data_IF_636186148553
#
_entry.id   IF_636186148553
#
_cell.length_a   1.000
_cell.length_b   1.000
_cell.length_c   1.000
_cell.angle_alpha   90.00
_cell.angle_beta   90.00
_cell.angle_gamma   90.00
#
_symmetry.space_group_name_H-M   'P 1'
#
loop_
_entity.id
_entity.type
_entity.pdbx_description
1 polymer ?
#
# COMPACT_ATOMS: atom_id res chain seq x y z
N UNK A 1 -2.83 -29.04 35.04
CA UNK A 1 -2.14 -30.20 34.71
C UNK A 1 -2.67 -30.17 33.28
N UNK A 2 -1.11 -30.76 32.82
CA UNK A 2 -1.68 -30.39 31.26
C UNK A 2 -1.56 -31.99 30.06
N UNK A 3 -0.37 -32.87 30.64
CA UNK A 3 0.13 -33.72 30.37
C UNK A 3 -0.12 -34.96 31.40
N UNK A 4 -0.44 -35.93 31.51
CA UNK A 4 -0.51 -37.64 31.98
C UNK A 4 0.11 -38.40 31.23
N UNK A 5 0.73 -39.30 31.84
CA UNK A 5 1.38 -40.77 31.44
C UNK A 5 2.40 -41.52 32.47
N UNK A 6 2.96 -42.77 31.91
CA UNK A 6 3.38 -43.39 33.03
C UNK A 6 4.96 -43.37 32.48
N UNK A 7 5.63 -42.80 33.94
CA UNK A 7 7.12 -42.45 33.52
C UNK A 7 8.10 -42.89 34.45
N UNK A 8 8.82 -43.53 34.91
CA UNK A 8 10.17 -43.38 35.78
C UNK A 8 10.17 -42.50 36.53
N UNK A 9 10.93 -42.20 37.66
CA UNK A 9 11.10 -40.99 38.32
C UNK A 9 12.06 -39.92 37.34
N UNK A 10 13.29 -40.65 36.38
CA UNK A 10 14.00 -39.83 35.80
C UNK A 10 13.60 -39.38 34.19
N UNK A 11 12.73 -40.10 33.93
CA UNK A 11 12.44 -39.53 32.57
C UNK A 11 11.09 -38.87 33.00
N UNK A 12 10.20 -38.66 33.88
CA UNK A 12 9.55 -37.72 34.04
C UNK A 12 10.20 -36.53 34.43
N UNK A 13 11.36 -36.35 35.12
CA UNK A 13 12.14 -35.23 35.80
C UNK A 13 12.76 -34.84 33.70
N UNK A 14 13.19 -35.38 33.07
CA UNK A 14 13.74 -35.31 31.72
C UNK A 14 12.77 -34.88 30.90
N UNK A 15 11.34 -35.32 31.11
CA UNK A 15 10.10 -34.37 30.18
C UNK A 15 9.90 -33.03 30.53
N UNK A 16 9.56 -32.98 32.12
CA UNK A 16 9.59 -32.13 32.96
C UNK A 16 10.40 -30.55 33.02
N UNK A 17 11.88 -31.09 32.64
CA UNK A 17 12.95 -30.19 32.19
C UNK A 17 12.95 -29.85 30.56
N UNK A 18 12.55 -30.32 29.62
CA UNK A 18 12.30 -30.22 28.50
C UNK A 18 10.96 -29.34 28.02
N UNK A 19 10.24 -29.24 29.05
CA UNK A 19 8.80 -28.81 28.59
C UNK A 19 9.13 -27.28 29.59
N UNK A 20 8.92 -25.99 29.21
CA UNK A 20 8.63 -25.00 29.51
C UNK A 20 7.50 -24.59 30.21
N UNK A 21 6.77 -25.31 29.69
CA UNK A 21 5.53 -24.94 31.10
C UNK A 21 5.41 -25.94 32.06
N UNK A 22 6.15 -27.22 31.92
CA UNK A 22 6.62 -27.69 33.44
C UNK A 22 6.93 -26.99 34.75
N UNK A 23 6.02 -26.70 35.56
CA UNK A 23 6.71 -26.29 36.99
C UNK A 23 6.77 -27.19 38.03
N UNK A 24 6.52 -28.64 37.63
CA UNK A 24 7.16 -29.57 38.47
C UNK A 24 5.49 -30.95 38.14
N UNK A 25 5.77 -31.86 38.65
CA UNK A 25 4.93 -33.57 38.65
C UNK A 25 4.76 -33.69 39.90
N UNK A 26 3.34 -34.37 39.60
CA UNK A 26 3.10 -35.48 41.09
C UNK A 26 2.50 -36.98 40.53
N UNK A 27 2.98 -37.84 41.46
CA UNK A 27 2.99 -39.37 41.16
C UNK A 27 2.29 -40.15 42.71
N UNK A 28 1.68 -40.76 42.45
CA UNK A 28 1.57 -41.82 43.90
C UNK A 28 1.94 -42.84 44.01
N UNK A 29 2.56 -42.83 45.19
CA UNK A 29 3.64 -44.04 45.55
C UNK A 29 3.99 -43.90 46.91
N UNK A 30 4.88 -44.66 47.60
CA UNK A 30 5.49 -45.04 48.90
C UNK A 30 7.16 -44.25 48.81
N UNK A 31 7.56 -44.51 47.44
CA UNK A 31 8.71 -43.85 47.25
C UNK A 31 8.91 -42.47 46.38
N UNK A 32 9.89 -41.62 47.27
CA UNK A 32 9.84 -40.78 46.75
C UNK A 32 10.55 -40.24 45.45
N UNK A 33 11.78 -41.81 44.57
CA UNK A 33 11.85 -41.96 43.69
C UNK A 33 11.66 -43.12 43.04
N UNK A 34 10.49 -43.45 42.42
CA UNK A 34 10.23 -44.69 41.87
C UNK A 34 10.65 -45.06 40.76
N UNK A 35 11.54 -46.18 40.69
CA UNK A 35 12.89 -46.90 39.72
C UNK A 35 11.55 -47.61 38.36
N UNK A 36 10.46 -47.99 38.92
CA UNK A 36 9.03 -48.19 37.85
C UNK A 36 8.41 -47.04 37.40
N UNK A 37 7.90 -47.62 36.28
CA UNK A 37 6.98 -46.41 35.64
C UNK A 37 5.59 -46.19 36.52
N UNK A 38 5.30 -45.23 37.21
CA UNK A 38 4.10 -44.57 37.65
C UNK A 38 3.64 -43.53 36.53
N UNK A 39 2.27 -43.52 37.11
CA UNK A 39 1.65 -42.75 36.45
C UNK A 39 2.05 -41.49 36.86
N UNK A 40 2.18 -40.51 36.00
CA UNK A 40 2.75 -38.83 36.44
C UNK A 40 2.01 -38.05 36.08
N UNK A 41 1.28 -36.92 36.74
CA UNK A 41 0.91 -35.99 36.14
C UNK A 41 1.76 -34.57 36.32
N UNK A 42 1.84 -34.18 35.38
CA UNK A 42 2.75 -32.41 35.08
C UNK A 42 1.65 -31.69 35.39
N UNK A 43 2.58 -30.61 35.78
CA UNK A 43 1.58 -29.71 36.97
C UNK A 43 2.64 -27.94 36.11
N UNK A 44 1.90 -26.72 36.00
CA UNK A 44 1.51 -25.83 35.15
C UNK A 44 2.06 -24.99 36.48
N UNK A 45 2.46 -24.99 37.82
CA UNK A 45 2.29 -24.54 38.56
C UNK A 45 2.67 -25.04 39.89
N UNK A 46 3.66 -24.16 40.56
CA UNK A 46 4.64 -25.11 41.40
C UNK A 46 3.78 -25.19 42.74
N UNK A 47 2.68 -25.60 43.12
CA UNK A 47 2.00 -26.09 43.55
C UNK A 47 2.17 -27.77 44.45
N UNK A 48 2.89 -27.75 45.52
CA UNK A 48 2.77 -29.45 46.26
C UNK A 48 1.48 -29.84 46.18
N UNK A 49 1.30 -30.98 46.05
CA UNK A 49 0.21 -32.37 46.82
C UNK A 49 -0.37 -32.01 48.25
N UNK A 50 -1.05 -31.73 48.89
CA UNK A 50 -1.30 -31.68 49.79
C UNK A 50 -1.50 -33.15 50.46
N UNK A 51 -1.99 -33.95 49.67
CA UNK A 51 -2.60 -35.67 49.96
C UNK A 51 -1.18 -36.66 50.56
N UNK A 52 -0.64 -37.22 51.73
CA UNK A 52 0.14 -37.75 51.78
C UNK A 52 0.57 -39.14 51.04
N UNK A 53 -0.16 -39.81 50.25
CA UNK A 53 0.04 -40.52 49.23
C UNK A 53 0.34 -40.17 48.43
N UNK A 54 0.16 -38.87 47.81
CA UNK A 54 0.90 -38.20 46.63
C UNK A 54 2.42 -38.06 46.67
N UNK A 55 3.54 -38.21 46.08
CA UNK A 55 4.91 -37.27 45.66
C UNK A 55 5.00 -36.27 45.13
N UNK A 56 5.00 -35.05 44.92
CA UNK A 56 5.44 -33.60 44.19
C UNK A 56 7.04 -33.97 44.10
N UNK A 57 7.40 -33.48 42.78
CA UNK A 57 8.58 -33.45 42.15
C UNK A 57 8.48 -31.90 42.03
N UNK A 58 8.75 -30.85 42.12
CA UNK A 58 8.66 -29.63 41.96
C UNK A 58 10.44 -29.20 41.25
N UNK A 59 9.67 -28.39 39.81
CA UNK A 59 11.67 -27.98 39.01
C UNK A 59 11.92 -27.01 39.52
N UNK A 60 13.64 -27.28 39.99
CA UNK A 60 14.06 -26.04 40.71
C UNK A 60 14.51 -25.00 39.43
N UNK A 61 13.59 -24.18 39.37
CA UNK A 61 13.62 -22.63 38.54
C UNK A 61 15.04 -22.02 39.06
N UNK A 62 16.26 -21.50 38.56
CA UNK A 62 17.03 -21.10 38.91
C UNK A 62 16.55 -19.27 38.91
N UNK A 63 16.22 -18.69 40.11
CA UNK A 63 15.32 -17.30 40.08
C UNK A 63 16.10 -16.20 38.97
N UNK A 64 16.37 -15.53 38.47
CA UNK A 64 16.78 -14.02 38.30
C UNK A 64 16.65 -13.24 39.02
N UNK A 65 17.09 -12.70 39.82
CA UNK A 65 16.73 -11.22 40.17
C UNK A 65 17.84 -10.20 39.23
N UNK A 66 16.41 -9.68 38.60
CA UNK A 66 16.62 -8.41 37.73
C UNK A 66 16.62 -6.96 38.46
N UNK A 67 17.90 -6.26 38.89
CA UNK A 67 17.87 -5.44 39.60
C UNK A 67 17.85 -3.86 38.67
N UNK A 68 17.18 -3.57 38.79
CA UNK A 68 17.10 -1.93 37.90
C UNK A 68 17.38 -0.53 38.83
N UNK A 69 18.80 -0.17 38.73
CA UNK A 69 18.96 1.31 39.21
C UNK A 69 18.69 2.18 38.07
N UNK A 70 17.69 2.90 38.88
CA UNK A 70 17.41 3.87 37.88
C UNK A 70 18.34 5.60 38.20
N UNK A 71 18.99 4.97 39.13
CA UNK A 71 20.13 6.74 39.13
C UNK A 71 21.03 6.55 39.10
N UNK A 72 21.76 5.30 38.13
CA UNK A 72 22.94 4.76 37.57
C UNK A 72 22.80 4.69 35.69
N UNK A 73 22.43 5.85 35.39
CA UNK A 73 22.24 6.17 33.92
C UNK A 73 23.58 5.92 33.40
N UNK A 74 23.66 4.72 33.06
CA UNK A 74 25.56 4.44 32.24
C UNK A 74 25.34 5.40 30.97
N UNK A 75 24.37 5.52 29.97
CA UNK A 75 24.35 6.56 28.82
C UNK A 75 22.88 6.86 27.95
N UNK A 76 22.83 7.84 27.44
CA UNK A 76 21.49 7.85 26.70
C UNK A 76 21.91 7.53 25.18
N UNK A 77 20.33 6.96 25.21
CA UNK A 77 20.39 6.43 23.75
C UNK A 77 19.28 7.63 23.17
N UNK A 78 20.41 7.23 21.63
CA UNK A 78 20.10 8.59 20.53
C UNK A 78 18.63 8.05 20.41
N UNK A 79 18.49 9.48 20.01
CA UNK A 79 17.02 10.02 20.04
C UNK A 79 15.86 9.55 18.36
N UNK A 80 17.42 9.37 17.14
CA UNK A 80 17.02 8.74 15.87
C UNK A 80 17.06 7.21 16.02
N UNK A 81 16.79 6.50 16.96
CA UNK A 81 17.17 4.99 16.60
C UNK A 81 16.05 4.41 16.47
N UNK A 82 14.82 4.74 16.60
CA UNK A 82 13.77 4.21 15.86
C UNK A 82 13.03 5.37 14.09
N UNK A 83 13.64 4.81 13.39
CA UNK A 83 13.72 5.04 11.85
C UNK A 83 12.71 4.06 11.35
N UNK A 84 11.95 4.96 10.26
CA UNK A 84 10.85 4.34 8.84
C UNK A 84 11.95 4.44 8.20
N UNK A 85 12.00 3.55 6.46
CA UNK A 85 12.58 3.16 5.19
C UNK A 85 11.70 2.87 4.46
N UNK A 86 11.73 3.34 3.29
CA UNK A 86 10.92 3.50 1.93
C UNK A 86 12.38 3.03 0.79
N UNK A 87 11.68 2.76 -0.14
CA UNK A 87 12.70 1.91 -1.22
C UNK A 87 12.52 2.48 -2.40
N UNK A 88 10.73 3.30 -2.82
CA UNK A 88 10.38 3.67 -3.53
C UNK A 88 9.71 5.08 -3.87
N UNK A 89 10.57 6.28 -2.61
CA UNK A 89 9.78 7.24 -2.31
C UNK A 89 8.63 7.14 -2.00
N UNK A 90 8.07 7.51 -0.75
CA UNK A 90 7.03 7.46 -0.61
C UNK A 90 6.05 7.88 -1.52
N UNK A 91 5.95 8.04 -3.20
CA UNK A 91 5.36 8.58 -3.82
C UNK A 91 4.12 7.75 -4.18
N UNK A 92 3.82 6.52 -4.69
CA UNK A 92 2.61 6.00 -5.10
C UNK A 92 2.07 4.79 -4.70
N UNK A 93 1.80 4.80 -3.14
CA UNK A 93 0.73 3.94 -2.70
C UNK A 93 -0.73 4.40 -2.56
N UNK A 94 -1.67 3.21 -2.51
CA UNK A 94 -3.23 3.65 -2.34
C UNK A 94 -3.16 4.26 -1.38
N UNK A 95 -1.84 4.20 -0.13
CA UNK A 95 -2.49 4.61 1.39
C UNK A 95 -0.83 5.07 1.56
N UNK A 96 -0.12 4.82 0.61
CA UNK A 96 1.16 5.88 1.05
C UNK A 96 1.26 7.27 1.70
N UNK A 97 2.29 7.83 1.73
CA UNK A 97 2.71 9.39 2.35
C UNK A 97 2.07 10.38 1.49
N UNK A 98 2.24 10.04 -0.14
CA UNK A 98 1.45 10.97 -0.92
C UNK A 98 -0.03 11.03 -1.26
N UNK A 99 -0.44 12.24 -0.85
CA UNK A 99 -2.11 12.58 -0.93
C UNK A 99 -3.00 12.50 -2.07
N UNK A 100 -2.43 12.42 -3.30
CA UNK A 100 -2.98 11.78 -4.27
C UNK A 100 -4.14 10.58 -4.22
N UNK A 101 -5.21 10.32 -4.88
CA UNK A 101 -5.64 9.64 -4.83
C UNK A 101 -6.14 8.64 -6.04
N UNK A 102 -5.57 9.15 -7.27
CA UNK A 102 -6.42 8.84 -8.21
C UNK A 102 -4.99 8.27 -9.01
N UNK A 103 -5.07 6.92 -9.84
CA UNK A 103 -3.48 6.08 -10.22
C UNK A 103 -4.07 6.53 -11.61
N UNK A 104 -2.31 6.90 -12.31
CA UNK A 104 -2.10 6.85 -14.20
C UNK A 104 -3.02 8.56 -14.19
N UNK A 105 -2.59 9.41 -12.78
CA UNK A 105 -3.06 10.67 -12.69
C UNK A 105 -2.44 11.25 -14.38
N UNK A 106 -2.02 10.97 -15.23
CA UNK A 106 -0.88 11.63 -16.67
C UNK A 106 -2.36 10.53 -18.01
N UNK A 107 -2.78 9.73 -17.54
CA UNK A 107 -3.09 9.17 -18.82
C UNK A 107 -2.27 8.63 -19.60
N UNK A 108 -0.82 7.93 -19.01
CA UNK A 108 0.09 7.45 -19.97
C UNK A 108 -0.06 6.16 -20.19
N UNK A 109 -0.28 5.57 -21.23
CA UNK A 109 -0.04 4.00 -21.01
C UNK A 109 0.08 3.88 -22.76
N UNK A 110 1.55 3.10 -22.30
CA UNK A 110 3.13 2.31 -23.24
C UNK A 110 2.37 1.42 -23.99
N UNK A 111 1.06 0.85 -23.52
CA UNK A 111 0.02 -0.22 -23.84
C UNK A 111 -0.94 0.44 -25.02
N UNK A 112 -0.99 1.31 -24.48
CA UNK A 112 -2.70 2.11 -25.21
C UNK A 112 -4.11 1.46 -24.55
N UNK A 113 -4.21 0.97 -23.59
CA UNK A 113 -5.28 1.08 -22.85
C UNK A 113 -5.29 1.75 -21.51
N UNK A 114 -6.62 2.57 -21.54
CA UNK A 114 -7.40 3.12 -20.70
C UNK A 114 -8.54 1.68 -20.49
N UNK A 115 -8.04 0.88 -19.43
CA UNK A 115 -8.25 -0.22 -18.93
C UNK A 115 -8.22 -0.71 -17.41
N UNK A 116 -9.06 -1.63 -16.88
CA UNK A 116 -9.33 -1.98 -15.66
C UNK A 116 -7.98 -1.86 -15.13
N UNK A 117 -7.59 -1.27 -14.05
CA UNK A 117 -6.51 -1.24 -13.20
C UNK A 117 -5.60 0.14 -12.92
N UNK A 118 -6.66 1.28 -14.03
CA UNK A 118 -5.97 2.69 -13.29
C UNK A 118 -6.97 3.63 -13.99
N UNK A 119 -7.91 3.62 -14.90
CA UNK A 119 -8.89 3.96 -15.03
C UNK A 119 -9.97 3.28 -15.95
N UNK A 120 -11.09 3.47 -15.62
CA UNK A 120 -12.34 2.82 -16.24
C UNK A 120 -12.85 3.75 -17.25
N UNK A 121 -13.33 2.77 -18.33
CA UNK A 121 -13.73 3.69 -19.42
C UNK A 121 -15.55 3.51 -19.00
N UNK A 122 -16.24 4.59 -19.26
CA UNK A 122 -18.19 4.57 -19.01
C UNK A 122 -18.47 5.08 -20.28
N UNK A 123 -19.59 4.20 -20.38
CA UNK A 123 -20.36 4.01 -21.41
C UNK A 123 -22.05 3.97 -21.15
N UNK A 124 -22.58 5.27 -20.72
CA UNK A 124 -24.28 4.88 -20.22
C UNK A 124 -24.95 5.67 -21.47
N UNK A 125 -25.35 4.51 -22.66
CA UNK A 125 -26.69 4.39 -23.22
C UNK A 125 -26.00 5.63 -24.22
N UNK A 126 -24.10 5.34 -24.53
CA UNK A 126 -23.56 6.06 -25.72
C UNK A 126 -22.66 5.52 -26.35
N UNK A 127 -22.57 5.85 -27.90
CA UNK A 127 -21.22 5.55 -28.62
C UNK A 127 -19.95 6.33 -28.18
N UNK A 128 -19.21 6.00 -27.81
CA UNK A 128 -17.75 7.12 -27.99
C UNK A 128 -16.23 6.45 -28.69
N UNK A 129 -15.50 7.21 -28.48
CA UNK A 129 -14.05 7.49 -28.56
C UNK A 129 -13.27 7.78 -27.50
N UNK A 130 -12.92 6.63 -27.23
CA UNK A 130 -12.09 7.22 -25.53
C UNK A 130 -10.61 6.47 -25.91
N UNK A 131 -9.34 7.11 -26.52
CA UNK A 131 -8.22 6.80 -27.38
C UNK A 131 -7.37 7.49 -26.49
N UNK A 132 -6.03 7.35 -26.41
CA UNK A 132 -4.51 8.44 -26.45
C UNK A 132 -4.37 8.47 -27.85
N UNK A 133 -4.37 10.15 -27.37
CA UNK A 133 -4.08 11.53 -28.51
C UNK A 133 -2.60 11.86 -28.72
N UNK A 134 -1.89 11.07 -29.04
CA UNK A 134 -0.20 11.72 -29.49
C UNK A 134 -0.30 13.30 -30.43
N UNK A 135 -1.45 13.30 -30.94
CA UNK A 135 -1.27 14.52 -31.99
C UNK A 135 -1.25 15.94 -30.96
N UNK A 136 -1.85 15.81 -29.87
CA UNK A 136 -2.34 16.74 -28.92
C UNK A 136 -1.58 16.18 -27.48
N UNK A 137 -0.25 16.32 -27.27
CA UNK A 137 0.46 15.94 -26.47
C UNK A 137 0.42 17.10 -24.97
N UNK A 138 0.47 16.27 -23.84
CA UNK A 138 0.53 17.03 -22.68
C UNK A 138 2.05 17.32 -22.62
N UNK A 139 2.76 17.65 -21.61
CA UNK A 139 4.26 17.90 -21.23
C UNK A 139 4.64 16.72 -21.52
N UNK A 140 6.34 16.86 -21.86
CA UNK A 140 7.13 16.05 -22.01
C UNK A 140 6.35 15.21 -23.62
N UNK A 141 5.67 15.70 -24.32
CA UNK A 141 5.36 14.87 -25.69
C UNK A 141 4.64 13.89 -25.83
N UNK A 142 3.79 13.56 -24.13
CA UNK A 142 3.13 12.56 -23.88
C UNK A 142 1.86 12.62 -24.62
N UNK A 143 1.31 11.28 -24.82
CA UNK A 143 -0.07 11.32 -25.87
C UNK A 143 -1.19 11.62 -24.35
N UNK A 144 -2.09 12.62 -24.59
CA UNK A 144 -3.70 13.00 -24.16
C UNK A 144 -4.47 11.69 -23.44
N UNK A 145 -5.23 11.85 -23.20
CA UNK A 145 -6.75 11.16 -23.19
C UNK A 145 -7.70 11.83 -24.02
N UNK A 146 -7.83 11.70 -25.35
CA UNK A 146 -9.20 12.23 -25.79
C UNK A 146 -10.70 11.59 -25.56
N UNK A 147 -11.39 11.96 -24.99
CA UNK A 147 -12.88 12.12 -25.09
C UNK A 147 -13.56 12.35 -25.54
N UNK A 148 -14.75 11.70 -26.92
CA UNK A 148 -15.11 11.94 -27.67
C UNK A 148 -16.56 11.31 -27.42
N UNK A 149 -17.57 12.07 -27.50
CA UNK A 149 -18.95 11.41 -27.17
C UNK A 149 -19.79 11.48 -28.68
N UNK A 150 -19.87 10.18 -29.35
CA UNK A 150 -20.28 10.99 -30.61
C UNK A 150 -21.97 10.82 -30.86
N UNK A 151 -22.90 9.52 -29.94
CA UNK A 151 -24.36 10.03 -29.87
C UNK A 151 -24.89 9.12 -28.99
N UNK A 152 -25.88 9.15 -28.32
CA UNK A 152 -26.39 8.53 -27.61
C UNK A 152 -26.86 9.52 -26.42
N UNK A 153 -27.75 9.37 -25.24
CA UNK A 153 -28.12 9.85 -24.77
C UNK A 153 -28.07 9.71 -23.04
N UNK A 154 -26.84 9.27 -22.29
CA UNK A 154 -26.28 8.95 -21.44
C UNK A 154 -25.18 9.70 -21.22
N UNK A 155 -24.01 9.34 -20.72
CA UNK A 155 -22.85 9.76 -20.34
C UNK A 155 -21.64 9.16 -21.21
N UNK A 156 -20.67 9.72 -21.34
CA UNK A 156 -18.85 9.28 -21.61
C UNK A 156 -17.86 9.40 -20.64
N UNK A 157 -17.42 8.36 -20.29
CA UNK A 157 -16.35 9.56 -19.66
C UNK A 157 -15.21 8.51 -19.11
N UNK A 158 -14.73 8.65 -17.66
CA UNK A 158 -13.56 8.01 -17.49
C UNK A 158 -14.33 7.59 -15.65
N UNK A 159 -13.49 6.59 -15.30
CA UNK A 159 -13.82 6.43 -13.53
C UNK A 159 -12.08 5.96 -13.19
N UNK A 160 -12.07 6.26 -11.73
CA UNK A 160 -10.91 6.18 -11.13
C UNK A 160 -11.08 5.54 -9.86
N UNK A 161 -10.42 4.64 -9.78
CA UNK A 161 -10.74 3.70 -8.10
C UNK A 161 -9.54 3.67 -7.64
N UNK A 162 -8.01 4.61 -7.50
CA UNK A 162 -6.85 4.20 -7.14
C UNK A 162 -6.44 3.13 -7.38
N UNK A 163 -5.28 2.50 -6.96
CA UNK A 163 -4.15 1.58 -7.16
C UNK A 163 -5.19 0.38 -7.18
N UNK A 164 -4.88 -0.33 -7.89
CA UNK A 164 -5.37 -1.82 -7.96
C UNK A 164 -6.76 -1.95 -8.31
N UNK A 165 -7.87 -0.72 -9.03
CA UNK A 165 -8.74 -0.41 -8.89
C UNK A 165 -9.54 -0.74 -7.73
N UNK A 166 -9.22 -0.70 -6.58
CA UNK A 166 -9.82 -1.14 -5.37
C UNK A 166 -11.10 -0.18 -4.67
N UNK A 167 -10.79 0.99 -4.81
CA UNK A 167 -11.75 1.82 -4.55
C UNK A 167 -11.21 2.84 -3.62
N UNK A 168 -12.46 3.95 -3.55
CA UNK A 168 -11.76 5.03 -2.83
C UNK A 168 -12.62 4.97 -1.66
N UNK A 169 -11.66 5.19 -0.17
CA UNK A 169 -12.21 5.34 0.81
C UNK A 169 -12.21 6.70 1.34
N UNK A 170 -14.25 7.10 0.69
CA UNK A 170 -14.50 8.83 0.90
C UNK A 170 -15.34 9.00 2.29
N UNK A 171 -14.94 10.19 2.88
CA UNK A 171 -15.40 10.67 3.89
C UNK A 171 -16.40 11.77 3.75
N UNK A 172 -17.65 11.26 4.48
CA UNK A 172 -18.62 12.03 3.80
C UNK A 172 -19.08 13.66 4.62
N UNK A 173 -19.38 14.56 4.03
CA UNK A 173 -19.59 15.72 4.68
C UNK A 173 -17.89 16.56 4.78
N UNK A 174 -16.71 15.74 3.67
CA UNK A 174 -15.47 16.15 4.06
C UNK A 174 -15.12 16.44 2.52
N UNK A 175 -14.50 18.10 2.76
CA UNK A 175 -13.97 18.49 1.38
C UNK A 175 -12.75 17.55 0.62
N UNK A 176 -12.58 17.34 -0.36
CA UNK A 176 -11.70 17.11 -1.33
C UNK A 176 -11.35 18.37 -2.78
N UNK A 177 -10.45 18.26 -2.71
CA UNK A 177 -9.19 19.27 -3.89
C UNK A 177 -8.71 18.56 -5.01
N UNK A 178 -9.36 19.30 -6.10
CA UNK A 178 -8.72 18.62 -7.33
C UNK A 178 -8.39 19.48 -8.46
N UNK A 179 -7.31 19.28 -9.48
CA UNK A 179 -7.67 19.63 -10.53
C UNK A 179 -7.38 18.95 -11.63
N UNK A 180 -7.90 19.32 -13.14
CA UNK A 180 -7.37 18.73 -14.28
C UNK A 180 -6.69 19.87 -15.03
N UNK A 181 -6.01 19.31 -16.17
CA UNK A 181 -5.89 19.73 -16.90
C UNK A 181 -6.47 19.42 -18.96
N UNK A 182 -7.07 20.12 -19.39
CA UNK A 182 -7.75 20.18 -20.01
C UNK A 182 -7.68 20.87 -21.31
N UNK A 183 -7.78 20.82 -22.67
CA UNK A 183 -8.13 21.50 -23.64
C UNK A 183 -9.27 20.65 -24.86
N UNK A 184 -9.72 21.73 -25.50
CA UNK A 184 -10.82 21.30 -26.27
C UNK A 184 -10.70 22.42 -27.33
N UNK A 185 -11.31 22.30 -28.60
CA UNK A 185 -11.34 22.92 -29.47
C UNK A 185 -12.57 23.82 -29.76
N UNK A 186 -13.40 23.03 -28.86
CA UNK A 186 -15.15 23.92 -28.95
C UNK A 186 -15.23 24.00 -27.37
N UNK A 187 -15.99 25.25 -26.81
CA UNK A 187 -17.06 25.25 -25.20
C UNK A 187 -16.94 23.55 -25.44
N UNK A 188 -16.87 23.27 -24.33
CA UNK A 188 -17.57 21.88 -23.66
C UNK A 188 -17.53 21.49 -21.82
N UNK A 189 -19.16 21.25 -21.62
CA UNK A 189 -19.21 20.86 -20.62
C UNK A 189 -18.30 19.79 -19.81
N UNK A 190 -17.86 19.97 -18.95
CA UNK A 190 -17.26 18.73 -18.21
C UNK A 190 -17.27 18.68 -16.96
N UNK A 191 -18.46 16.90 -16.57
CA UNK A 191 -18.66 16.88 -15.32
C UNK A 191 -17.49 16.21 -14.76
N UNK A 192 -17.61 16.59 -13.27
CA UNK A 192 -16.13 15.73 -12.81
C UNK A 192 -17.13 15.49 -11.06
N UNK A 193 -17.00 14.43 -10.69
CA UNK A 193 -17.82 13.49 -9.60
C UNK A 193 -17.31 12.94 -8.76
N UNK A 194 -17.68 12.62 -7.74
CA UNK A 194 -16.95 11.54 -6.61
C UNK A 194 -18.48 10.60 -6.74
N UNK A 195 -18.60 9.28 -6.80
CA UNK A 195 -20.01 8.33 -7.03
C UNK A 195 -19.14 7.18 -6.05
N UNK A 196 -20.32 6.47 -5.72
CA UNK A 196 -20.34 5.33 -5.23
C UNK A 196 -21.04 4.23 -6.33
N UNK A 197 -19.70 3.31 -7.02
CA UNK A 197 -19.92 2.27 -7.95
C UNK A 197 -20.81 0.88 -7.57
N UNK A 198 -21.21 1.10 -6.58
CA UNK A 198 -21.82 -0.44 -6.31
C UNK A 198 -23.17 -0.13 -5.94
N UNK A 199 -23.18 1.58 -5.97
CA UNK A 199 -25.08 1.72 -5.99
C UNK A 199 -25.60 2.41 -6.83
N UNK A 200 -24.20 2.86 -7.89
CA UNK A 200 -24.47 4.11 -8.53
C UNK A 200 -25.11 5.39 -8.41
N UNK A 201 -25.00 5.76 -6.80
CA UNK A 201 -24.84 7.05 -6.16
C UNK A 201 -24.34 7.92 -6.60
N UNK A 202 -24.52 9.43 -7.24
CA UNK A 202 -23.36 10.29 -7.03
C UNK A 202 -23.33 11.08 -5.62
N UNK A 203 -22.29 11.04 -5.23
CA UNK A 203 -22.02 11.66 -4.08
C UNK A 203 -21.80 13.02 -4.22
N UNK A 204 -21.16 13.34 -4.88
CA UNK A 204 -20.70 14.95 -5.62
C UNK A 204 -20.30 15.26 -6.68
N UNK A 205 -20.79 16.52 -7.36
CA UNK A 205 -20.60 16.72 -8.66
C UNK A 205 -20.44 18.11 -8.79
N UNK A 206 -19.49 18.77 -10.05
CA UNK A 206 -19.42 19.56 -10.30
C UNK A 206 -19.14 19.82 -11.99
N UNK A 207 -19.49 20.62 -12.58
CA UNK A 207 -19.22 20.55 -13.82
C UNK A 207 -18.32 22.15 -14.02
N UNK A 208 -17.39 21.57 -15.14
CA UNK A 208 -16.40 22.62 -15.87
C UNK A 208 -16.60 23.17 -16.90
N UNK A 209 -16.49 24.05 -17.12
CA UNK A 209 -17.03 24.83 -18.61
C UNK A 209 -15.42 25.10 -18.92
N UNK A 210 -14.96 24.16 -20.03
CA UNK A 210 -13.59 24.02 -20.73
C UNK A 210 -13.47 24.51 -21.93
N UNK A 211 -13.00 26.25 -22.15
CA UNK A 211 -12.40 27.08 -22.62
C UNK A 211 -11.66 26.44 -24.19
N UNK A 212 -12.06 26.43 -25.34
CA UNK A 212 -11.34 26.61 -26.38
C UNK A 212 -9.98 26.84 -26.51
N UNK A 213 -9.39 26.18 -26.90
CA UNK A 213 -7.57 26.57 -27.40
C UNK A 213 -7.09 25.40 -26.39
N UNK A 214 -5.36 26.27 -25.77
CA UNK A 214 -4.56 25.00 -25.25
C UNK A 214 -5.04 24.88 -23.94
N UNK A 215 -4.33 24.16 -23.26
CA UNK A 215 -3.83 23.34 -22.20
C UNK A 215 -4.44 24.15 -20.90
N UNK A 216 -4.87 23.91 -20.71
CA UNK A 216 -5.88 25.10 -19.33
C UNK A 216 -5.69 24.03 -17.46
N UNK A 217 -5.33 24.83 -16.83
CA UNK A 217 -5.95 24.10 -15.55
C UNK A 217 -7.25 24.09 -14.72
N UNK A 218 -8.09 23.75 -14.42
CA UNK A 218 -9.12 23.67 -14.33
C UNK A 218 -9.22 23.00 -12.80
N UNK A 219 -9.71 23.48 -11.69
CA UNK A 219 -9.36 23.27 -10.17
C UNK A 219 -10.76 23.09 -9.93
N UNK A 220 -10.95 22.14 -8.99
CA UNK A 220 -12.71 22.17 -8.49
C UNK A 220 -12.40 21.68 -7.00
N UNK A 221 -13.51 21.38 -6.36
CA UNK A 221 -13.82 20.96 -5.33
C UNK A 221 -14.90 20.46 -5.12
N UNK A 222 -15.12 19.11 -4.47
CA UNK A 222 -16.15 18.41 -4.14
C UNK A 222 -15.93 17.58 -2.39
N UNK A 223 -17.80 17.84 -2.06
CA UNK A 223 -17.78 17.35 -0.93
C UNK A 223 -18.52 16.30 -0.85
N UNK A 224 -18.91 15.13 -0.71
CA UNK A 224 -19.25 14.17 -0.70
C UNK A 224 -20.32 13.84 0.64
N UNK A 225 -21.91 13.61 -0.32
CA UNK A 225 -22.90 13.38 0.67
C UNK A 225 -22.65 12.47 1.38
N UNK A 226 -22.42 11.33 1.38
CA UNK A 226 -22.09 10.29 2.22
C UNK A 226 -20.65 9.84 2.42
N UNK A 227 -20.40 8.63 3.49
CA UNK A 227 -18.69 8.38 2.85
C UNK A 227 -18.90 7.15 2.55
N UNK A 228 -18.10 6.15 1.98
CA UNK A 228 -17.94 4.59 0.99
C UNK A 228 -17.50 3.75 2.14
N UNK A 229 -18.32 2.29 2.11
CA UNK A 229 -17.88 1.30 2.65
C UNK A 229 -16.70 0.88 1.90
N UNK A 230 -15.64 0.64 3.15
CA UNK A 230 -14.96 -0.53 3.06
C UNK A 230 -14.85 -1.93 3.37
N UNK A 231 -14.25 -3.05 2.74
CA UNK A 231 -14.37 -4.40 2.94
C UNK A 231 -13.48 -5.21 2.42
N UNK A 232 -12.81 -6.08 3.64
CA UNK A 232 -12.18 -7.39 3.28
C UNK A 232 -12.25 -8.13 2.51
N UNK A 233 -11.78 -8.54 1.15
CA UNK A 233 -11.72 -9.61 0.30
C UNK A 233 -11.11 -10.29 0.31
N UNK A 234 -11.21 -11.98 -0.34
CA UNK A 234 -10.57 -12.23 -0.54
C UNK A 234 -9.38 -12.81 -2.20
N UNK A 235 -8.47 -12.49 -1.93
CA UNK A 235 -7.27 -12.05 -2.85
C UNK A 235 -7.44 -13.47 -4.12
N UNK A 236 -8.34 -12.19 -5.08
CA UNK A 236 -8.31 -12.78 -6.63
C UNK A 236 -10.00 -12.99 -6.71
N UNK A 237 -10.95 -12.73 -5.55
CA UNK A 237 -12.27 -12.75 -5.64
C UNK A 237 -12.81 -11.69 -6.23
N UNK A 238 -12.72 -10.83 -6.50
CA UNK A 238 -12.89 -9.46 -7.52
C UNK A 238 -12.30 -9.71 -8.79
N UNK A 239 -12.64 -10.32 -9.97
CA UNK A 239 -11.35 -9.82 -11.34
C UNK A 239 -11.24 -8.81 -11.68
N UNK A 240 -12.02 -7.67 -10.88
CA UNK A 240 -12.06 -6.29 -11.56
C UNK A 240 -11.11 -5.58 -9.93
N UNK A 241 -10.89 -6.65 -8.87
CA UNK A 241 -9.42 -5.75 -8.13
C UNK A 241 -8.10 -6.14 -7.95
N UNK A 242 -7.00 -5.78 -8.49
CA UNK A 242 -5.71 -5.85 -7.98
C UNK A 242 -5.02 -5.97 -6.98
N UNK A 243 -5.07 -6.44 -6.35
CA UNK A 243 -4.52 -6.39 -4.77
C UNK A 243 -3.10 -7.20 -4.63
N UNK A 244 -2.27 -7.27 -5.75
CA UNK A 244 -0.91 -7.42 -5.90
C UNK A 244 -1.26 -8.97 -5.66
N UNK A 245 0.16 -9.99 -6.51
CA UNK A 245 0.23 -11.35 -5.89
C UNK A 245 0.67 -12.30 -7.50
N UNK A 246 1.39 -12.04 -7.86
CA UNK A 246 2.10 -12.82 -8.60
C UNK A 246 3.59 -13.49 -7.76
N UNK A 247 3.10 -15.04 -7.29
CA UNK A 247 4.07 -15.05 -6.44
C UNK A 247 3.85 -15.43 -4.84
N UNK A 248 3.14 -14.67 -4.47
CA UNK A 248 2.85 -15.16 -2.77
C UNK A 248 1.62 -15.92 -2.90
N UNK A 249 1.65 -17.33 -2.20
CA UNK A 249 0.14 -17.68 -1.54
C UNK A 249 -0.28 -17.11 -0.61
N UNK A 250 -1.39 -16.50 -0.86
CA UNK A 250 -1.49 -16.49 1.12
C UNK A 250 -1.18 -16.20 1.83
N UNK A 251 -0.15 -15.71 1.91
CA UNK A 251 1.01 -14.88 2.84
C UNK A 251 0.32 -14.18 4.20
N UNK A 252 0.08 -14.49 5.37
CA UNK A 252 -0.78 -13.76 6.20
C UNK A 252 -0.40 -12.56 6.45
N UNK A 253 -0.79 -11.59 5.71
CA UNK A 253 -0.25 -10.33 6.55
C UNK A 253 -0.63 -9.16 5.56
N UNK A 254 -1.30 -9.13 4.25
CA UNK A 254 -1.76 -8.32 3.19
C UNK A 254 -3.27 -8.40 3.34
N UNK A 255 -4.34 -7.70 3.75
CA UNK A 255 -5.51 -7.75 3.53
C UNK A 255 -6.17 -6.91 1.91
N UNK A 256 -6.31 -7.63 0.74
CA UNK A 256 -7.35 -7.03 -0.11
C UNK A 256 -8.30 -6.37 0.61
N UNK A 257 -8.17 -5.10 -0.58
CA UNK A 257 -9.34 -4.29 0.56
C UNK A 257 -10.50 -4.05 -0.73
N UNK A 258 -11.54 -3.63 -0.69
CA UNK A 258 -12.11 -3.57 -1.75
C UNK A 258 -13.27 -1.87 -1.36
N UNK A 259 -12.97 -0.86 -1.77
CA UNK A 259 -13.90 0.08 -1.35
C UNK A 259 -14.79 0.53 -2.46
N UNK A 260 -15.53 1.44 -1.97
CA UNK A 260 -17.07 1.73 -3.01
C UNK A 260 -16.88 3.13 -3.79
N UNK A 261 -16.10 4.04 -3.25
CA UNK A 261 -15.41 5.21 -4.18
C UNK A 261 -15.37 4.95 -5.49
N UNK A 262 -15.50 6.10 -6.17
CA UNK A 262 -14.65 6.27 -7.28
C UNK A 262 -14.69 8.09 -7.73
N UNK A 263 -13.79 8.11 -8.59
CA UNK A 263 -13.77 9.61 -8.97
C UNK A 263 -14.21 9.15 -10.77
N UNK A 264 -14.97 9.97 -10.92
CA UNK A 264 -15.43 10.31 -12.25
C UNK A 264 -15.19 11.58 -13.18
N UNK A 265 -15.07 11.47 -14.33
CA UNK A 265 -14.64 12.77 -15.10
C UNK A 265 -15.69 12.24 -16.97
N UNK A 266 -16.76 13.10 -16.96
CA UNK A 266 -17.51 12.53 -18.09
C UNK A 266 -18.23 13.68 -18.64
N UNK A 267 -18.52 13.34 -20.29
CA UNK A 267 -19.69 14.36 -21.12
C UNK A 267 -20.58 13.53 -21.34
N UNK A 268 -21.77 14.52 -21.20
CA UNK A 268 -23.15 14.93 -21.07
C UNK A 268 -23.73 14.96 -22.33
N UNK A 269 -22.76 15.33 -23.33
CA UNK A 269 -23.38 15.84 -24.69
C UNK A 269 -22.87 15.15 -25.55
N UNK A 270 -23.72 14.59 -26.63
CA UNK A 270 -23.21 13.87 -27.94
C UNK A 270 -22.48 15.50 -29.10
N UNK A 271 -21.68 14.75 -30.03
CA UNK A 271 -20.83 15.73 -29.87
C UNK A 271 -19.52 16.60 -29.73
N UNK A 272 -19.55 16.89 -28.13
CA UNK A 272 -18.16 16.94 -27.52
C UNK A 272 -17.14 16.07 -27.36
N UNK A 273 -16.05 17.01 -27.58
CA UNK A 273 -14.65 16.15 -27.32
C UNK A 273 -13.72 17.40 -26.70
N UNK A 274 -13.27 16.38 -25.86
CA UNK A 274 -12.16 17.18 -24.71
C UNK A 274 -10.91 15.87 -24.92
N UNK A 275 -9.79 16.69 -24.53
CA UNK A 275 -8.68 16.19 -24.38
C UNK A 275 -7.93 16.22 -22.65
N UNK A 276 -7.68 15.25 -21.95
CA UNK A 276 -7.11 15.35 -20.56
C UNK A 276 -5.79 15.03 -20.78
N UNK A 277 -4.94 15.57 -19.56
CA UNK A 277 -3.47 15.67 -19.85
C UNK A 277 -3.08 15.21 -18.68
N UNK A 278 -4.07 15.67 -17.40
CA UNK A 278 -3.71 14.75 -16.10
C UNK A 278 -4.76 15.69 -15.05
N UNK A 279 -4.68 14.97 -14.12
CA UNK A 279 -5.89 14.83 -13.31
C UNK A 279 -5.33 14.76 -11.74
N UNK A 280 -5.99 14.67 -10.99
CA UNK A 280 -5.70 15.02 -9.35
C UNK A 280 -6.61 15.10 -8.31
N UNK A 281 -6.74 14.39 -7.50
CA UNK A 281 -7.75 14.25 -6.53
C UNK A 281 -7.02 14.10 -5.20
N UNK A 282 -7.11 14.86 -3.62
CA UNK A 282 -6.77 14.43 -2.70
C UNK A 282 -7.57 15.21 -1.80
N UNK A 283 -7.60 14.28 -0.44
CA UNK A 283 -8.76 15.46 0.35
C UNK A 283 -8.17 16.92 0.82
N UNK A 284 -8.85 17.87 1.28
CA UNK A 284 -8.84 18.81 1.63
C UNK A 284 -7.82 19.10 2.68
N UNK A 285 -7.65 19.99 3.27
CA UNK A 285 -7.11 20.22 4.82
C UNK A 285 -6.89 19.38 6.00
N UNK A 286 -8.11 18.82 6.03
CA UNK A 286 -8.83 17.84 6.90
C UNK A 286 -7.87 16.50 6.54
N UNK A 287 -7.52 16.25 5.59
CA UNK A 287 -6.74 14.87 5.48
C UNK A 287 -5.51 14.96 4.96
N UNK A 288 -4.54 15.97 4.93
CA UNK A 288 -3.51 16.58 4.55
C UNK A 288 -2.65 16.95 5.90
N UNK A 289 -1.37 16.48 5.65
CA UNK A 289 -0.52 17.59 6.89
C UNK A 289 0.15 18.74 6.43
N UNK A 290 -0.08 19.79 7.65
CA UNK A 290 0.46 21.10 7.26
C UNK A 290 0.28 21.56 6.32
N UNK A 291 -0.83 21.70 5.04
CA UNK A 291 -0.93 21.89 3.47
C UNK A 291 -0.06 21.46 2.40
N UNK A 292 0.43 20.55 2.84
CA UNK A 292 1.51 19.44 2.05
C UNK A 292 1.07 18.56 1.13
N UNK A 293 1.53 17.56 0.30
CA UNK A 293 0.70 17.07 -0.26
C UNK A 293 0.44 15.56 0.34
N UNK A 294 0.28 15.27 1.26
CA UNK A 294 1.25 14.76 2.48
C UNK A 294 -0.41 14.29 3.33
N UNK A 295 -0.58 12.36 3.02
CA UNK A 295 -1.55 11.74 4.16
C UNK A 295 -1.16 12.27 5.13
N UNK A 296 -2.60 12.78 5.90
CA UNK A 296 -2.15 12.95 7.33
C UNK A 296 -2.16 11.89 8.50
N UNK A 297 -3.01 10.66 7.93
CA UNK A 297 -3.04 9.61 8.98
C UNK A 297 -1.94 9.13 8.42
N UNK A 298 -1.05 8.64 7.39
CA UNK A 298 0.28 8.29 7.21
C UNK A 298 1.37 8.97 8.02
N UNK A 299 1.07 10.13 8.16
CA UNK A 299 2.24 10.73 9.13
C UNK A 299 1.40 10.86 10.87
N UNK A 300 0.21 10.71 10.86
CA UNK A 300 -0.31 10.46 12.48
C UNK A 300 0.63 9.24 13.00
N UNK A 301 -0.02 8.20 12.22
CA UNK A 301 1.05 6.66 12.65
C UNK A 301 1.98 6.91 13.05
N UNK A 302 2.98 7.03 11.65
CA UNK A 302 4.87 7.38 11.78
C UNK A 302 5.00 7.93 13.15
N UNK A 303 4.13 9.00 13.54
CA UNK A 303 4.62 9.74 14.85
C UNK A 303 3.47 8.77 16.10
N UNK A 304 2.85 8.17 15.99
CA UNK A 304 1.99 7.12 17.26
C UNK A 304 3.22 6.12 17.39
N UNK A 305 4.12 5.46 15.92
CA UNK A 305 5.17 4.38 16.20
C UNK A 305 6.30 5.12 17.10
N UNK A 306 6.50 6.34 17.40
CA UNK A 306 7.73 7.26 17.73
C UNK A 306 8.84 7.29 16.90
N UNK A 307 8.33 7.54 15.21
CA UNK A 307 9.50 7.64 14.23
C UNK A 307 9.69 8.62 14.33
N UNK A 308 11.55 8.98 14.35
CA UNK A 308 12.12 10.25 14.02
C UNK A 308 12.99 10.18 13.44
N UNK A 309 13.52 9.65 12.68
CA UNK A 309 14.14 9.54 11.03
C UNK A 309 13.72 8.81 10.03
N UNK A 310 13.33 9.42 9.20
CA UNK A 310 13.02 8.78 8.00
C UNK A 310 14.48 8.67 6.85
N UNK A 311 14.57 7.53 6.21
CA UNK A 311 15.40 6.77 5.18
C UNK A 311 14.91 7.09 3.96
N UNK A 312 15.23 7.93 3.04
CA UNK A 312 14.31 7.59 2.04
C UNK A 312 15.59 6.79 0.76
N UNK A 313 15.21 5.60 -0.09
CA UNK A 313 15.67 4.94 -0.92
C UNK A 313 16.14 3.91 -0.86
N UNK A 314 16.76 3.17 -1.31
CA UNK A 314 17.54 1.81 -0.59
C UNK A 314 17.96 1.28 -2.46
N UNK A 315 17.81 0.21 -2.54
CA UNK A 315 17.88 -0.67 -4.04
C UNK A 315 17.58 -0.12 -5.57
N UNK A 316 16.41 0.74 -4.49
CA UNK A 316 15.57 1.53 -6.01
C UNK A 316 16.58 2.53 -6.33
N UNK A 317 16.35 3.41 -5.31
CA UNK A 317 17.80 4.84 -6.01
C UNK A 317 19.12 3.83 -6.70
N UNK A 318 19.67 2.58 -6.34
CA UNK A 318 20.88 2.49 -7.04
C UNK A 318 20.76 1.31 -7.72
N UNK A 319 19.37 0.72 -8.47
CA UNK A 319 19.53 -0.26 -9.34
C UNK A 319 20.29 0.55 -10.72
N UNK A 320 21.16 -0.20 -11.61
CA UNK A 320 21.51 0.01 -13.05
C UNK A 320 20.86 0.98 -13.83
N UNK A 321 19.77 0.27 -13.69
CA UNK A 321 18.59 1.37 -14.77
C UNK A 321 17.66 2.47 -14.29
N UNK A 322 17.81 2.56 -13.06
CA UNK A 322 16.99 3.30 -12.33
C UNK A 322 17.52 4.20 -11.52
N UNK A 323 18.64 4.09 -11.46
CA UNK A 323 19.72 5.66 -11.01
C UNK A 323 19.38 6.95 -11.54
N UNK A 324 18.98 7.35 -12.91
CA UNK A 324 18.69 8.26 -13.58
C UNK A 324 17.11 9.09 -13.26
N UNK A 325 16.67 8.04 -12.91
CA UNK A 325 14.84 8.24 -12.49
C UNK A 325 15.35 9.28 -11.04
N UNK A 326 16.00 8.20 -9.87
CA UNK A 326 16.18 9.37 -8.64
C UNK A 326 17.18 10.23 -8.65
N UNK A 327 17.67 10.80 -9.16
CA UNK A 327 18.04 12.53 -9.50
C UNK A 327 16.99 13.58 -8.75
N UNK A 328 17.18 13.76 -7.31
CA UNK A 328 16.42 14.42 -6.64
C UNK A 328 15.81 15.49 -7.59
N UNK A 329 16.22 16.48 -8.86
CA UNK A 329 16.25 17.42 -9.55
C UNK A 329 14.75 17.22 -10.14
N UNK A 330 14.58 15.61 -10.96
CA UNK A 330 13.78 15.50 -11.57
C UNK A 330 12.23 15.04 -10.60
N UNK A 331 12.38 15.28 -9.13
CA UNK A 331 11.43 14.92 -8.56
C UNK A 331 10.80 16.31 -7.73
N UNK A 332 11.53 17.66 -8.00
CA UNK A 332 11.52 19.22 -7.89
C UNK A 332 10.07 19.38 -8.76
N UNK A 333 9.63 20.70 -8.36
CA UNK A 333 8.19 21.29 -9.12
C UNK A 333 7.26 20.77 -9.19
N UNK A 334 6.27 21.48 -9.78
CA UNK A 334 4.81 21.01 -9.44
C UNK A 334 4.91 18.86 -10.15
N UNK A 335 3.89 18.41 -9.82
CA UNK A 335 3.86 16.80 -9.93
C UNK A 335 3.45 16.68 -12.04
N UNK A 336 2.47 17.93 -12.01
CA UNK A 336 2.22 17.55 -13.56
C UNK A 336 3.28 18.05 -14.25
N UNK A 337 4.52 18.23 -14.14
CA UNK A 337 5.91 18.44 -14.54
C UNK A 337 7.35 17.51 -14.50
N UNK A 338 6.95 16.42 -13.62
CA UNK A 338 7.63 15.46 -13.34
C UNK A 338 7.72 14.21 -14.36
N UNK A 339 8.87 14.09 -15.01
CA UNK A 339 8.96 13.08 -15.51
C UNK A 339 8.79 11.45 -15.12
N UNK A 340 7.83 10.39 -15.41
CA UNK A 340 8.24 9.32 -15.26
C UNK A 340 9.32 8.49 -15.93
N UNK A 341 10.11 7.85 -15.39
CA UNK A 341 10.76 6.80 -16.58
C UNK A 341 11.04 5.16 -16.32
N UNK A 342 9.47 5.11 -15.80
CA UNK A 342 9.01 3.33 -16.01
C UNK A 342 10.14 2.98 -14.99
N UNK A 343 9.98 3.52 -13.42
CA UNK A 343 10.73 3.14 -12.79
C UNK A 343 10.18 1.87 -11.87
N UNK A 344 10.86 0.44 -12.40
CA UNK A 344 9.73 -0.62 -12.12
C UNK A 344 9.92 -1.82 -10.80
N UNK A 345 9.62 -2.23 -9.80
CA UNK A 345 9.76 -2.86 -8.69
C UNK A 345 9.25 -3.94 -8.64
N UNK A 346 9.67 -5.24 -8.94
CA UNK A 346 8.95 -6.51 -9.32
C UNK A 346 7.65 -6.04 -9.89
N UNK A 347 8.08 -5.60 -11.46
CA UNK A 347 6.49 -5.26 -12.22
C UNK A 347 5.53 -4.07 -11.38
N UNK A 348 5.80 -3.47 -10.80
CA UNK A 348 4.87 -2.52 -10.45
C UNK A 348 5.35 -0.99 -10.69
N UNK A 349 4.52 -0.26 -11.15
CA UNK A 349 4.30 1.20 -11.56
C UNK A 349 4.55 2.19 -10.70
N UNK A 350 5.41 2.97 -11.12
CA UNK A 350 5.47 3.56 -9.87
C UNK A 350 5.03 5.45 -10.76
N UNK A 351 3.86 6.35 -10.54
CA UNK A 351 3.44 6.94 -12.06
C UNK A 351 4.41 7.82 -11.92
N UNK A 352 4.70 8.83 -13.27
CA UNK A 352 5.08 10.37 -13.50
C UNK A 352 5.05 10.11 -15.33
N UNK A 353 5.67 10.72 -16.27
CA UNK A 353 5.31 10.69 -17.21
C UNK A 353 6.17 9.63 -18.15
N UNK A 354 5.87 8.83 -19.06
CA UNK A 354 7.00 7.89 -19.59
C UNK A 354 7.64 8.30 -21.15
N UNK A 355 9.40 7.89 -20.84
CA UNK A 355 9.88 8.17 -22.36
C UNK A 355 9.47 6.64 -23.38
N UNK A 356 9.65 7.08 -24.74
CA UNK A 356 9.28 5.72 -25.30
C UNK A 356 10.49 4.79 -25.39
N UNK A 357 10.19 3.48 -25.15
CA UNK A 357 10.49 1.79 -24.98
C UNK A 357 11.93 1.78 -26.44
N UNK A 358 13.00 2.15 -26.27
CA UNK A 358 14.20 1.20 -27.16
C UNK A 358 13.91 -0.59 -26.71
N UNK A 359 14.11 -1.39 -27.73
CA UNK A 359 14.15 -2.52 -27.06
C UNK A 359 14.88 -3.50 -26.70
N UNK A 360 15.45 -3.62 -25.62
CA UNK A 360 16.54 -4.27 -24.98
C UNK A 360 15.78 -5.85 -24.49
N UNK A 361 16.08 -6.68 -24.53
CA UNK A 361 15.91 -7.93 -23.61
C UNK A 361 16.58 -8.12 -22.63
N UNK A 362 15.83 -8.79 -21.18
CA UNK A 362 16.52 -8.98 -20.39
C UNK A 362 16.52 -10.45 -20.32
N UNK A 363 17.68 -11.02 -21.11
CA UNK A 363 17.88 -12.35 -20.48
C UNK A 363 19.30 -11.81 -19.77
N UNK A 364 19.01 -12.05 -18.66
CA UNK A 364 20.78 -12.36 -17.72
C UNK A 364 21.10 -13.53 -16.71
N UNK A 365 21.88 -14.27 -17.29
CA UNK A 365 22.77 -15.52 -16.85
C UNK A 365 23.49 -15.07 -15.74
N UNK A 366 23.73 -15.75 -14.49
CA UNK A 366 24.47 -15.54 -13.54
C UNK A 366 25.55 -15.64 -13.45
N UNK A 367 26.61 -15.56 -14.50
CA UNK A 367 27.78 -15.11 -14.20
C UNK A 367 29.09 -14.11 -14.01
N UNK A 368 28.25 -12.92 -14.28
CA UNK A 368 28.89 -11.76 -14.89
C UNK A 368 29.32 -10.94 -13.05
N UNK A 369 28.98 -11.57 -12.01
CA UNK A 369 29.02 -11.02 -10.86
C UNK A 369 30.63 -11.30 -10.24
N UNK A 370 31.25 -11.98 -10.81
CA UNK A 370 32.57 -12.89 -10.20
C UNK A 370 34.03 -11.59 -10.57
N UNK A 371 33.38 -10.63 -10.88
CA UNK A 371 34.76 -9.56 -11.66
C UNK A 371 35.16 -8.00 -11.20
N UNK A 372 33.85 -7.97 -9.84
CA UNK A 372 33.94 -6.19 -9.59
C UNK A 372 34.25 -5.98 -8.37
N UNK A 373 35.00 -7.37 -7.18
CA UNK A 373 35.38 -7.35 -5.53
C UNK A 373 36.98 -7.73 -6.62
N UNK A 374 37.67 -6.77 -6.51
CA UNK A 374 39.12 -7.14 -6.74
C UNK A 374 39.66 -7.72 -5.46
N UNK A 375 40.92 -8.50 -5.21
CA UNK A 375 41.20 -9.08 -4.41
C UNK A 375 41.52 -8.31 -3.38
N UNK A 376 40.82 -8.59 -1.32
CA UNK A 376 41.70 -7.89 -0.52
C UNK A 376 43.16 -7.64 -0.56
N UNK A 377 43.76 -6.46 -0.67
CA UNK A 377 44.59 -5.92 -0.24
C UNK A 377 45.49 -6.05 0.98
N UNK A 378 46.80 -6.36 0.96
CA UNK A 378 47.70 -5.69 2.19
C UNK A 378 49.30 -6.18 2.00
N UNK A 379 50.18 -5.27 2.69
CA UNK A 379 50.02 -4.76 3.96
C UNK A 379 49.67 -3.19 3.02
#
# INVERSE_FOLDING_TARGET
>A
MFVSGKYNFTGAIAFCTSNYECAGFTFKGNSSEPAEEVLVYFKSTYEPNTDPLWNTYVKNFKEVELIIDPDNVTHTTNPLYLGCHSDSGYTHQPRGFYSQLLYGETFQNITGRVGPGRWNQIYEDAQAKIIADAAHPFVSGMPSQLLEFESGGGRVGLSNRGLGNEGLALSGGKVYEGYLFARADKPVNLTVSLEDYTTTAVLASTTLVIKPGNWTRYNFSLTPSAGTACETIDVRSDPNIDCGGQGSPLTPGHACIKCAGEFAVALGKAGDAVNLGYAMLQPGEWGRYKGLEVLKSGVDILKSMGVTVIRQGGTFACAPDNGAYYQWQKWTGPAYKRESVGAEWGHSYISGSDPPPEPHLALYDWATWRTMIGPPGSP
#
